data_IF_092552115658
#
_entry.id   IF_092552115658
#
_cell.length_a   1.000
_cell.length_b   1.000
_cell.length_c   1.000
_cell.angle_alpha   90.00
_cell.angle_beta   90.00
_cell.angle_gamma   90.00
#
_symmetry.space_group_name_H-M   'P 1'
#
loop_
_entity.id
_entity.type
_entity.pdbx_description
1 polymer ?
#
# COMPACT_ATOMS: atom_id res chain seq x y z
N UNK A 1 -11.52 27.45 -8.69
CA UNK A 1 -11.26 27.37 -7.27
C UNK A 1 -12.89 26.86 -6.72
N UNK A 2 -12.24 25.87 -5.55
CA UNK A 2 -13.52 25.11 -5.14
C UNK A 2 -14.27 26.27 -4.12
N UNK A 3 -15.54 26.43 -4.52
CA UNK A 3 -16.61 27.13 -3.43
C UNK A 3 -16.24 26.92 -1.95
N UNK A 4 -16.35 27.74 -0.73
CA UNK A 4 -16.43 27.31 0.33
C UNK A 4 -17.67 26.53 0.99
N UNK A 5 -18.82 25.80 0.08
CA UNK A 5 -19.57 25.14 0.30
C UNK A 5 -18.36 23.67 0.30
N UNK A 6 -17.99 23.28 -1.00
CA UNK A 6 -17.60 22.39 -0.91
C UNK A 6 -16.12 22.04 -0.70
N UNK A 7 -15.23 22.69 -0.17
CA UNK A 7 -14.60 22.66 0.69
C UNK A 7 -14.63 22.17 1.84
N UNK A 8 -15.72 22.72 2.68
CA UNK A 8 -16.43 22.08 3.66
C UNK A 8 -16.46 20.98 3.71
N UNK A 9 -17.24 20.43 2.31
CA UNK A 9 -17.86 19.24 2.34
C UNK A 9 -17.14 17.94 2.30
N UNK A 10 -16.27 18.67 1.38
CA UNK A 10 -14.49 17.75 1.38
C UNK A 10 -13.74 17.42 2.87
N UNK A 11 -13.92 18.63 3.26
CA UNK A 11 -13.21 18.91 4.89
C UNK A 11 -14.15 17.94 6.12
N UNK A 12 -14.90 17.65 5.77
CA UNK A 12 -16.05 16.57 7.17
C UNK A 12 -16.07 15.00 5.79
N UNK A 13 -15.85 15.14 4.77
CA UNK A 13 -15.86 13.30 4.10
C UNK A 13 -14.51 13.33 4.19
N UNK A 14 -13.30 13.96 4.88
CA UNK A 14 -12.20 13.85 5.33
C UNK A 14 -12.54 12.94 7.00
N UNK A 15 -12.85 14.13 7.71
CA UNK A 15 -13.06 13.68 9.04
C UNK A 15 -13.83 12.49 9.77
N UNK A 16 -14.91 12.24 8.63
CA UNK A 16 -15.69 10.98 8.77
C UNK A 16 -14.74 9.83 8.46
N UNK A 17 -13.54 9.55 7.42
CA UNK A 17 -12.76 8.78 7.15
C UNK A 17 -12.14 8.09 8.16
N UNK A 18 -11.04 9.85 9.00
CA UNK A 18 -10.33 9.75 10.06
C UNK A 18 -10.71 9.58 11.61
N UNK A 19 -11.87 9.21 11.64
CA UNK A 19 -12.83 9.43 12.32
C UNK A 19 -12.87 7.64 12.60
N UNK A 20 -13.30 6.82 11.15
CA UNK A 20 -13.70 5.98 10.86
C UNK A 20 -12.01 4.84 11.41
N UNK A 21 -11.14 5.54 10.94
CA UNK A 21 -10.18 4.87 11.77
C UNK A 21 -9.58 5.34 12.66
N UNK A 22 -9.97 6.28 13.71
CA UNK A 22 -9.61 6.02 14.73
C UNK A 22 -10.59 5.10 15.49
N UNK A 23 -11.32 4.80 15.42
CA UNK A 23 -12.24 3.37 15.85
C UNK A 23 -11.34 2.02 15.85
N UNK A 24 -10.66 1.96 14.80
CA UNK A 24 -9.79 0.31 14.11
C UNK A 24 -9.36 0.14 15.66
N UNK A 25 -8.70 -1.37 15.94
CA UNK A 25 -8.11 -1.67 16.85
C UNK A 25 -7.57 -2.77 15.90
N UNK A 26 -6.51 -3.61 16.66
CA UNK A 26 -6.01 -4.85 17.09
C UNK A 26 -7.44 -6.39 17.14
N UNK A 27 -8.46 -5.59 17.69
CA UNK A 27 -9.40 -6.47 18.68
C UNK A 27 -10.69 -6.09 17.58
N UNK A 28 -10.62 -4.42 17.20
CA UNK A 28 -11.41 -4.63 16.45
C UNK A 28 -11.87 -4.15 15.25
N UNK A 29 -12.33 -4.83 14.27
CA UNK A 29 -12.61 -4.92 12.72
C UNK A 29 -13.64 -3.96 12.18
N UNK A 30 -13.04 -3.54 10.94
CA UNK A 30 -14.59 -2.68 10.36
C UNK A 30 -15.87 -3.35 9.99
N UNK A 31 -16.16 -4.41 10.27
CA UNK A 31 -17.15 -5.12 10.32
C UNK A 31 -17.79 -4.76 11.39
N UNK A 32 -17.15 -4.30 12.45
CA UNK A 32 -17.96 -4.01 13.93
C UNK A 32 -18.38 -2.27 14.40
N UNK A 33 -18.15 -1.44 13.35
CA UNK A 33 -18.10 -0.17 12.97
C UNK A 33 -19.72 -0.14 13.08
N UNK A 34 -20.29 0.83 13.62
CA UNK A 34 -21.39 1.43 13.43
C UNK A 34 -21.25 2.70 13.22
N UNK A 35 -21.63 3.40 12.12
CA UNK A 35 -22.42 4.59 11.47
C UNK A 35 -22.52 5.65 12.58
N UNK A 36 -23.48 5.33 13.69
CA UNK A 36 -23.26 6.48 14.74
C UNK A 36 -22.20 6.42 15.59
N UNK A 37 -21.36 5.21 15.95
CA UNK A 37 -20.02 5.86 16.29
C UNK A 37 -19.43 6.64 15.59
N UNK A 38 -18.60 6.28 14.19
CA UNK A 38 -18.25 7.54 13.41
C UNK A 38 -18.82 8.91 13.20
N UNK A 39 -19.89 8.60 12.93
CA UNK A 39 -20.88 10.18 12.96
C UNK A 39 -20.33 10.68 14.29
N UNK A 40 -20.30 10.47 15.63
CA UNK A 40 -20.25 10.64 17.13
C UNK A 40 -18.53 11.40 17.23
N UNK A 41 -17.88 10.55 16.66
CA UNK A 41 -16.48 10.32 16.58
C UNK A 41 -16.28 11.73 15.25
N UNK A 42 -16.53 11.82 14.21
CA UNK A 42 -16.50 12.72 13.60
C UNK A 42 -17.12 14.13 13.99
N UNK A 43 -17.40 14.41 14.87
CA UNK A 43 -18.65 15.82 15.23
C UNK A 43 -19.49 16.18 14.55
N UNK A 44 -20.28 15.04 14.14
CA UNK A 44 -21.82 15.18 13.29
C UNK A 44 -23.04 14.33 13.74
N UNK A 45 -23.96 15.12 13.51
CA UNK A 45 -25.32 14.29 13.52
C UNK A 45 -25.10 12.94 12.52
N UNK A 46 -25.50 12.05 12.92
CA UNK A 46 -25.99 10.46 12.29
C UNK A 46 -26.55 10.75 11.10
N UNK A 47 -27.29 11.49 11.23
CA UNK A 47 -27.94 12.04 9.52
C UNK A 47 -27.33 12.84 8.37
N UNK A 48 -26.67 13.63 8.82
CA UNK A 48 -25.41 14.10 8.44
C UNK A 48 -24.14 13.35 7.25
N UNK A 49 -24.16 11.87 7.87
CA UNK A 49 -23.55 10.72 7.53
C UNK A 49 -23.72 10.52 6.19
N UNK A 50 -25.06 10.65 5.58
CA UNK A 50 -25.71 10.24 4.40
C UNK A 50 -25.61 11.46 3.46
N UNK A 51 -25.06 12.47 3.83
CA UNK A 51 -24.73 13.64 2.69
C UNK A 51 -23.66 13.07 2.08
N UNK A 52 -22.46 12.44 2.98
CA UNK A 52 -21.09 11.69 2.48
C UNK A 52 -20.88 10.42 1.72
N UNK A 53 -21.68 9.60 2.72
CA UNK A 53 -21.49 8.03 2.26
C UNK A 53 -22.94 7.70 2.31
N UNK A 54 -23.28 6.40 1.21
CA UNK A 54 -24.79 5.89 1.23
C UNK A 54 -24.77 5.31 2.91
N UNK A 55 -23.96 4.43 2.99
CA UNK A 55 -23.75 3.14 4.09
C UNK A 55 -22.13 3.58 4.94
N UNK A 56 -21.94 2.39 5.84
CA UNK A 56 -20.75 2.58 5.93
C UNK A 56 -19.72 1.68 5.17
N UNK A 57 -19.78 0.59 4.29
CA UNK A 57 -19.47 -0.42 3.42
C UNK A 57 -18.74 0.78 2.12
N UNK A 58 -19.43 2.35 1.62
CA UNK A 58 -18.95 3.02 0.91
C UNK A 58 -17.76 3.93 1.52
N UNK A 59 -18.39 4.00 2.91
CA UNK A 59 -17.07 4.68 3.76
C UNK A 59 -16.26 3.68 3.73
N UNK A 60 -15.91 2.49 4.01
CA UNK A 60 -14.88 1.10 4.29
C UNK A 60 -13.88 1.41 2.87
N UNK A 61 -14.85 1.05 1.96
CA UNK A 61 -14.18 1.02 0.77
C UNK A 61 -13.29 2.53 0.18
N UNK A 62 -13.32 3.70 0.65
CA UNK A 62 -13.15 4.98 0.66
C UNK A 62 -11.82 4.82 1.49
N UNK A 63 -11.83 4.10 2.64
CA UNK A 63 -10.36 3.66 3.68
C UNK A 63 -9.88 3.21 3.05
N UNK A 64 -9.90 2.10 2.40
CA UNK A 64 -8.82 1.55 1.54
C UNK A 64 -8.61 1.73 0.39
N UNK A 65 -9.19 2.91 -0.71
CA UNK A 65 -8.69 3.53 -1.58
C UNK A 65 -7.85 4.59 -0.64
N UNK A 66 -7.72 5.53 -0.23
CA UNK A 66 -7.29 6.34 0.50
C UNK A 66 -6.16 6.07 1.65
N UNK A 67 -6.23 4.66 2.55
CA UNK A 67 -4.84 4.17 3.07
C UNK A 67 -3.67 3.77 1.57
N UNK A 68 -4.33 2.88 0.14
CA UNK A 68 -3.40 2.51 -0.73
C UNK A 68 -2.80 3.50 -1.28
N UNK A 69 -3.61 4.11 -1.59
CA UNK A 69 -3.35 5.88 -2.11
C UNK A 69 -2.18 6.53 -1.22
N UNK A 70 -2.53 6.80 0.28
CA UNK A 70 -1.40 7.16 0.73
C UNK A 70 0.05 6.65 0.81
N UNK A 71 -0.22 5.08 0.95
CA UNK A 71 1.00 4.34 1.28
C UNK A 71 1.52 4.88 -0.31
N UNK A 72 0.98 4.48 -1.50
CA UNK A 72 1.76 4.34 -2.67
C UNK A 72 2.51 5.42 -2.89
N UNK A 73 1.87 6.92 -2.35
CA UNK A 73 2.41 8.07 -2.77
C UNK A 73 3.74 8.18 -1.67
N UNK A 74 3.58 7.68 -0.39
CA UNK A 74 4.73 7.66 0.63
C UNK A 74 5.90 6.42 0.00
N UNK A 75 5.54 5.53 -0.85
CA UNK A 75 6.70 4.47 -1.49
C UNK A 75 7.26 4.92 -2.31
N UNK A 76 6.68 6.12 -3.30
CA UNK A 76 6.90 7.04 -4.36
C UNK A 76 8.06 8.10 -3.90
N UNK A 77 7.52 8.66 -3.26
CA UNK A 77 8.26 10.05 -2.96
C UNK A 77 9.42 9.32 -2.33
N UNK A 78 9.73 8.17 -1.43
CA UNK A 78 10.92 7.77 -0.62
C UNK A 78 12.05 7.19 -2.00
N UNK A 79 11.54 6.50 -2.58
CA UNK A 79 12.05 6.22 -4.00
C UNK A 79 12.89 7.58 -4.78
N UNK A 80 11.93 8.08 -5.50
CA UNK A 80 12.50 9.84 -5.74
C UNK A 80 13.19 10.71 -5.17
N UNK A 81 13.51 10.44 -3.66
CA UNK A 81 14.36 11.14 -2.60
C UNK A 81 15.80 10.46 -3.08
N UNK A 82 16.12 9.16 -3.04
CA UNK A 82 17.46 8.08 -3.02
C UNK A 82 17.87 8.00 -4.83
N UNK A 83 17.48 8.93 -6.32
CA UNK A 83 17.79 9.08 -7.15
C UNK A 83 18.87 9.61 -7.46
N UNK A 84 19.82 10.39 -6.02
CA UNK A 84 20.80 11.49 -5.97
C UNK A 84 22.14 10.36 -5.22
N UNK A 85 21.31 9.42 -4.57
CA UNK A 85 22.34 8.54 -4.02
C UNK A 85 21.82 7.46 -3.08
N UNK A 86 21.98 6.37 -2.72
CA UNK A 86 22.02 5.43 -1.30
C UNK A 86 21.13 4.46 -1.87
N UNK A 87 20.65 3.31 -1.52
CA UNK A 87 20.13 1.92 -1.72
C UNK A 87 18.85 2.07 -1.54
N UNK A 88 18.13 2.58 -2.72
CA UNK A 88 16.53 2.37 -3.16
C UNK A 88 16.02 1.11 -2.00
N UNK A 89 16.20 0.40 -2.32
CA UNK A 89 15.74 -1.06 -1.95
C UNK A 89 15.80 -0.75 -0.25
N UNK A 90 17.15 -0.65 0.38
CA UNK A 90 16.71 -0.15 1.60
C UNK A 90 15.80 0.83 2.37
N UNK A 91 16.02 2.30 1.95
CA UNK A 91 15.20 3.25 2.22
C UNK A 91 13.77 2.57 1.94
N UNK A 92 13.02 2.32 0.92
CA UNK A 92 12.28 2.04 0.51
C UNK A 92 11.48 0.98 1.50
N UNK A 93 12.35 0.04 2.13
CA UNK A 93 11.87 -1.19 3.59
C UNK A 93 11.71 -0.22 4.49
N UNK A 94 12.83 0.56 4.68
CA UNK A 94 12.83 1.10 6.08
C UNK A 94 11.41 2.33 6.05
N UNK A 95 11.21 2.87 4.99
CA UNK A 95 10.19 3.82 4.66
C UNK A 95 8.68 2.82 4.90
N UNK A 96 8.77 2.27 4.33
CA UNK A 96 7.43 0.93 4.62
C UNK A 96 7.23 0.82 6.39
N UNK A 97 8.37 0.49 6.86
CA UNK A 97 8.47 0.01 8.17
C UNK A 97 7.83 1.03 8.72
N UNK A 98 8.26 1.97 8.61
CA UNK A 98 7.44 2.99 9.14
C UNK A 98 6.36 3.68 9.25
N UNK A 99 6.06 3.51 7.82
CA UNK A 99 4.55 4.05 8.14
C UNK A 99 3.60 2.45 8.35
N UNK A 100 4.20 0.97 8.63
CA UNK A 100 3.27 0.17 9.23
C UNK A 100 3.19 0.65 11.19
N UNK A 101 4.73 1.00 11.27
CA UNK A 101 4.85 1.33 12.87
C UNK A 101 3.67 2.73 13.50
N UNK A 102 3.76 3.42 12.55
CA UNK A 102 2.83 4.79 12.55
C UNK A 102 1.21 4.85 12.22
N UNK A 103 0.86 3.85 11.30
CA UNK A 103 -0.30 3.99 10.48
C UNK A 103 -0.73 1.99 10.81
N UNK A 104 -0.52 1.66 12.02
CA UNK A 104 -1.00 -0.24 12.04
C UNK A 104 -2.50 -0.45 11.92
N UNK A 105 -3.29 0.29 12.24
CA UNK A 105 -4.54 0.21 11.89
C UNK A 105 -5.25 0.23 10.13
N UNK A 106 -4.37 1.19 9.71
CA UNK A 106 -4.89 1.25 8.16
C UNK A 106 -4.27 0.29 7.56
N UNK A 107 -3.03 -0.48 7.68
CA UNK A 107 -2.38 -1.60 7.66
C UNK A 107 -2.94 -2.79 7.71
N UNK A 108 -3.74 -3.20 8.73
CA UNK A 108 -4.18 -3.91 9.30
C UNK A 108 -5.65 -4.38 8.20
N UNK A 109 -6.41 -2.99 8.44
CA UNK A 109 -7.34 -2.83 7.18
C UNK A 109 -7.11 -3.37 5.99
N UNK A 110 -6.33 -3.07 4.96
CA UNK A 110 -5.77 -3.46 3.82
C UNK A 110 -5.64 -4.86 4.41
N UNK A 111 -5.07 -5.84 5.19
CA UNK A 111 -4.75 -7.32 5.16
C UNK A 111 -5.87 -8.52 5.33
N UNK A 112 -6.76 -7.64 6.10
CA UNK A 112 -8.11 -8.19 6.38
C UNK A 112 -9.00 -8.31 5.30
N UNK A 113 -8.82 -6.97 4.87
CA UNK A 113 -10.14 -7.09 3.59
C UNK A 113 -9.50 -7.81 2.32
N UNK A 114 -8.35 -7.89 2.42
CA UNK A 114 -7.78 -8.97 1.40
C UNK A 114 -8.56 -10.47 1.44
N UNK A 115 -8.24 -10.91 2.66
CA UNK A 115 -8.89 -12.39 2.64
C UNK A 115 -10.66 -12.37 2.73
N UNK A 116 -11.01 -10.96 3.14
CA UNK A 116 -12.25 -10.97 4.17
C UNK A 116 -13.16 -11.49 2.91
N UNK A 117 -14.94 -11.74 3.96
CA UNK A 117 -15.58 -12.19 3.46
C UNK A 117 -16.60 -11.24 1.90
N UNK A 118 -16.67 -9.88 1.85
CA UNK A 118 -16.85 -9.07 0.99
C UNK A 118 -15.96 -8.85 -0.26
N UNK A 119 -16.72 -9.12 -1.43
CA UNK A 119 -16.68 -9.39 -2.77
C UNK A 119 -15.85 -7.73 -3.56
N UNK A 120 -16.28 -7.03 -2.43
CA UNK A 120 -16.50 -5.18 -2.81
C UNK A 120 -14.86 -5.13 -2.31
N UNK A 121 -14.98 -5.54 -1.35
CA UNK A 121 -13.61 -4.94 -0.54
C UNK A 121 -12.53 -5.63 -0.92
N UNK A 122 -12.33 -7.11 -1.01
CA UNK A 122 -11.51 -8.14 -2.01
C UNK A 122 -11.03 -7.03 -3.65
N UNK A 123 -11.62 -6.68 -4.05
CA UNK A 123 -11.56 -6.31 -5.31
C UNK A 123 -11.04 -4.88 -4.75
N UNK A 124 -11.18 -4.02 -4.22
CA UNK A 124 -10.61 -2.83 -4.08
C UNK A 124 -9.13 -2.66 -3.49
N UNK A 125 -9.04 -4.08 -2.45
CA UNK A 125 -7.78 -4.39 -2.20
C UNK A 125 -6.71 -4.77 -3.35
N UNK A 126 -7.03 -5.81 -4.10
CA UNK A 126 -6.42 -6.20 -5.35
C UNK A 126 -6.37 -4.82 -6.28
N UNK A 127 -7.07 -3.91 -6.29
CA UNK A 127 -6.66 -2.68 -7.38
C UNK A 127 -5.59 -2.07 -6.60
N UNK A 128 -5.52 -1.90 -5.41
CA UNK A 128 -4.70 -1.12 -4.66
C UNK A 128 -3.06 -1.80 -4.44
N UNK A 129 -3.35 -3.38 -4.78
CA UNK A 129 -1.87 -3.98 -5.08
C UNK A 129 -1.50 -3.71 -6.63
N UNK A 130 -2.21 -3.66 -7.58
CA UNK A 130 -2.26 -3.62 -8.43
C UNK A 130 -1.91 -1.98 -9.39
N UNK A 131 -1.93 -1.51 -8.64
CA UNK A 131 -1.52 -0.03 -8.55
C UNK A 131 -0.07 -0.08 -8.09
N UNK A 132 -0.06 -0.56 -7.46
CA UNK A 132 1.40 -0.88 -6.38
C UNK A 132 2.55 -1.40 -7.35
N UNK A 133 1.96 -2.26 -8.14
CA UNK A 133 2.85 -3.32 -8.55
C UNK A 133 3.50 -2.73 -10.30
N UNK A 134 2.01 -1.84 -10.45
CA UNK A 134 2.57 -0.72 -12.07
C UNK A 134 3.47 -0.07 -11.68
N UNK A 135 3.10 0.71 -10.62
CA UNK A 135 3.88 2.33 -10.27
C UNK A 135 5.39 1.64 -10.29
N UNK A 136 5.69 0.46 -9.36
CA UNK A 136 6.86 -0.18 -9.52
C UNK A 136 7.50 -0.81 -10.79
N UNK A 137 7.06 -1.63 -11.13
CA UNK A 137 7.14 -1.51 -12.76
C UNK A 137 7.28 -0.37 -14.07
N UNK A 138 6.93 0.41 -13.90
CA UNK A 138 7.29 1.64 -14.41
C UNK A 138 8.13 1.83 -13.87
N UNK A 139 8.71 2.29 -12.29
CA UNK A 139 9.72 2.61 -12.38
C UNK A 139 11.22 1.72 -12.52
N UNK A 140 11.24 0.51 -12.21
CA UNK A 140 12.15 -0.62 -12.47
C UNK A 140 12.60 -0.09 -14.37
N UNK A 141 11.20 -0.31 -15.46
CA UNK A 141 11.76 0.06 -16.40
C UNK A 141 12.38 1.16 -16.86
N UNK A 142 12.00 1.80 -16.08
CA UNK A 142 13.03 3.15 -16.70
C UNK A 142 14.49 3.40 -15.93
N UNK A 143 14.41 2.79 -14.56
CA UNK A 143 16.37 2.38 -14.20
C UNK A 143 16.51 1.41 -14.76
N UNK A 144 15.98 0.56 -15.38
CA UNK A 144 16.88 -1.16 -15.85
C UNK A 144 16.94 -1.16 -17.24
N UNK A 145 16.06 -0.13 -17.96
CA UNK A 145 16.11 -0.67 -19.34
C UNK A 145 15.37 -1.98 -20.02
N UNK A 146 14.48 -2.90 -18.93
CA UNK A 146 14.39 -4.37 -18.85
C UNK A 146 12.59 -4.02 -20.06
N UNK A 147 12.45 -5.32 -20.37
CA UNK A 147 11.14 -5.21 -21.04
C UNK A 147 9.85 -5.34 -19.92
N UNK A 148 8.79 -4.89 -20.26
CA UNK A 148 7.50 -4.72 -19.57
C UNK A 148 7.41 -6.32 -18.19
N UNK A 149 7.48 -7.07 -19.44
CA UNK A 149 7.23 -8.59 -18.89
C UNK A 149 7.89 -8.60 -17.26
N UNK A 150 9.21 -8.40 -17.62
CA UNK A 150 10.57 -8.57 -16.83
C UNK A 150 10.05 -7.81 -15.00
N UNK A 151 9.89 -6.85 -15.76
CA UNK A 151 9.95 -5.61 -14.88
C UNK A 151 8.62 -5.80 -13.96
N UNK A 152 7.32 -6.24 -14.57
CA UNK A 152 6.16 -6.28 -14.02
C UNK A 152 6.29 -7.93 -12.78
N UNK A 153 6.83 -8.66 -13.56
CA UNK A 153 6.49 -9.91 -13.04
C UNK A 153 8.04 -9.99 -11.80
N UNK A 154 9.32 -8.90 -11.58
CA UNK A 154 9.90 -8.06 -10.72
C UNK A 154 9.55 -7.57 -9.64
N UNK A 155 8.35 -6.98 -10.06
CA UNK A 155 7.35 -5.51 -9.01
C UNK A 155 6.61 -6.14 -8.18
N UNK A 156 6.05 -7.82 -9.11
CA UNK A 156 4.87 -8.34 -8.57
C UNK A 156 5.16 -9.58 -7.73
N UNK A 157 6.44 -9.77 -7.81
CA UNK A 157 7.51 -10.52 -6.64
C UNK A 157 7.74 -9.52 -5.46
N UNK A 158 8.59 -8.87 -5.61
CA UNK A 158 9.08 -7.57 -4.91
C UNK A 158 7.41 -6.79 -3.77
N UNK A 159 6.55 -6.97 -4.47
CA UNK A 159 5.48 -6.50 -3.83
C UNK A 159 4.67 -7.38 -2.90
N UNK A 160 4.68 -8.64 -3.38
CA UNK A 160 3.98 -9.54 -2.53
C UNK A 160 4.65 -9.98 -0.86
N UNK A 161 6.54 -9.71 -1.15
CA UNK A 161 7.23 -10.20 -0.19
C UNK A 161 7.21 -9.15 0.89
N UNK A 162 7.34 -7.96 -0.15
CA UNK A 162 6.84 -6.96 1.17
C UNK A 162 5.42 -6.90 2.14
N UNK A 163 4.52 -7.03 1.09
CA UNK A 163 3.24 -7.01 1.58
C UNK A 163 2.73 -8.31 2.95
N UNK A 164 3.82 -9.38 2.89
CA UNK A 164 3.84 -10.32 3.40
C UNK A 164 4.47 -10.19 4.94
N UNK A 165 5.92 -9.31 4.62
CA UNK A 165 6.66 -8.93 5.59
C UNK A 165 5.70 -7.93 6.26
N UNK A 166 5.01 -7.23 5.93
CA UNK A 166 4.26 -6.01 6.44
C UNK A 166 3.14 -6.73 7.85
N UNK A 167 2.67 -7.64 7.52
CA UNK A 167 2.20 -8.33 8.37
C UNK A 167 2.16 -8.87 9.20
N UNK A 168 3.60 -9.79 8.85
CA UNK A 168 4.62 -10.31 10.26
C UNK A 168 4.51 -8.89 11.37
N UNK A 169 5.35 -7.62 10.30
CA UNK A 169 5.83 -6.88 11.29
C UNK A 169 4.78 -5.89 12.26
N UNK A 170 3.46 -6.35 12.07
CA UNK A 170 2.26 -5.76 12.85
C UNK A 170 2.55 -6.47 14.53
N UNK A 171 2.94 -7.85 14.57
CA UNK A 171 2.34 -8.64 15.76
C UNK A 171 4.14 -9.00 16.32
N UNK A 172 4.63 -8.02 15.88
CA UNK A 172 6.52 -8.80 16.71
C UNK A 172 6.83 -7.35 17.27
N UNK A 173 8.20 -7.62 18.23
CA UNK A 173 8.73 -6.25 18.78
C UNK A 173 9.80 -5.91 17.59
N UNK A 174 10.30 -5.22 18.28
CA UNK A 174 11.54 -3.74 17.78
C UNK A 174 12.60 -4.78 17.32
N UNK A 175 13.36 -5.66 18.00
CA UNK A 175 14.44 -6.35 17.80
C UNK A 175 13.91 -7.57 16.38
N UNK A 176 12.74 -8.23 16.51
CA UNK A 176 12.27 -9.01 15.60
C UNK A 176 12.19 -8.39 14.35
N UNK A 177 11.34 -7.11 14.64
CA UNK A 177 11.46 -5.80 13.40
C UNK A 177 12.55 -5.61 12.67
N UNK A 178 13.54 -5.32 12.89
CA UNK A 178 14.62 -5.07 12.64
C UNK A 178 15.21 -5.98 11.90
N UNK A 179 15.51 -7.47 12.37
CA UNK A 179 15.95 -8.59 11.50
C UNK A 179 15.35 -9.02 10.82
N UNK A 180 14.19 -9.12 10.64
CA UNK A 180 13.20 -9.29 9.45
C UNK A 180 13.03 -7.75 8.50
N UNK A 181 13.55 -6.52 8.18
CA UNK A 181 13.76 -5.58 7.98
C UNK A 181 15.11 -6.01 6.76
N UNK A 182 16.21 -6.18 7.53
CA UNK A 182 17.57 -6.78 7.25
C UNK A 182 16.83 -8.12 6.39
N UNK A 183 16.52 -9.18 6.55
CA UNK A 183 16.17 -10.14 5.89
C UNK A 183 15.16 -9.61 4.62
N UNK A 184 14.26 -9.03 4.54
CA UNK A 184 13.21 -8.69 3.56
C UNK A 184 14.48 -7.73 2.25
N UNK A 185 15.27 -6.67 2.72
CA UNK A 185 15.95 -5.98 2.36
C UNK A 185 17.44 -7.30 1.61
N UNK A 186 17.92 -8.01 1.99
CA UNK A 186 18.49 -9.41 1.44
C UNK A 186 17.37 -10.00 0.25
N UNK A 187 16.26 -10.39 -0.01
CA UNK A 187 15.14 -11.14 -0.08
C UNK A 187 14.98 -9.68 -1.37
N UNK A 188 14.76 -8.73 -1.44
CA UNK A 188 14.51 -7.89 -2.62
C UNK A 188 15.59 -7.90 -3.09
N UNK A 189 17.38 -7.56 -3.00
CA UNK A 189 17.98 -7.72 -3.52
C UNK A 189 18.30 -8.70 -4.36
N UNK A 190 17.97 -10.25 -3.62
CA UNK A 190 18.17 -11.58 -4.89
C UNK A 190 17.14 -10.89 -5.83
N UNK A 191 15.62 -11.17 -5.62
CA UNK A 191 14.71 -10.84 -6.75
C UNK A 191 15.36 -9.61 -7.60
N UNK A 192 16.13 -8.54 -7.28
CA UNK A 192 16.64 -7.49 -8.27
C UNK A 192 17.76 -8.34 -8.89
N UNK A 193 18.31 -9.01 -8.30
CA UNK A 193 19.35 -9.45 -8.77
C UNK A 193 19.53 -10.75 -10.30
N UNK A 194 18.26 -11.64 -9.32
CA UNK A 194 18.16 -12.73 -10.29
C UNK A 194 17.15 -12.26 -11.69
N UNK A 195 16.51 -11.44 -11.52
CA UNK A 195 15.61 -10.80 -12.33
C UNK A 195 16.88 -10.47 -14.22
N UNK A 196 17.86 -9.32 -12.83
CA UNK A 196 18.49 -8.48 -14.44
C UNK A 196 19.67 -9.64 -14.79
N UNK A 197 19.50 -11.12 -13.99
CA UNK A 197 20.66 -11.79 -14.46
C UNK A 197 19.94 -12.70 -15.57
N UNK A 198 18.48 -13.00 -15.24
CA UNK A 198 18.03 -13.94 -16.07
C UNK A 198 17.72 -12.88 -17.43
N UNK A 199 17.41 -11.67 -17.31
CA UNK A 199 17.51 -10.75 -18.59
C UNK A 199 18.22 -10.89 -19.91
N UNK A 200 19.71 -10.69 -19.09
CA UNK A 200 20.79 -10.78 -19.67
C UNK A 200 20.86 -12.14 -20.08
N UNK A 201 20.58 -13.31 -19.99
CA UNK A 201 21.29 -14.39 -20.31
C UNK A 201 20.05 -15.01 -21.64
N UNK A 202 18.76 -14.48 -21.21
CA UNK A 202 17.72 -14.44 -22.50
C UNK A 202 18.26 -13.49 -23.75
N UNK A 203 19.30 -12.30 -23.52
CA UNK A 203 19.80 -11.66 -24.72
C UNK A 203 20.98 -12.00 -25.29
N UNK A 204 21.91 -12.82 -24.65
CA UNK A 204 23.03 -13.83 -24.81
C UNK A 204 22.57 -14.94 -25.59
N UNK A 205 21.38 -15.91 -25.54
CA UNK A 205 21.16 -16.39 -26.45
C UNK A 205 20.30 -16.35 -27.32
N UNK A 206 19.46 -15.17 -27.13
CA UNK A 206 19.07 -14.83 -29.07
C UNK A 206 19.97 -14.23 -29.79
N UNK A 207 21.03 -13.32 -29.19
CA UNK A 207 22.36 -13.60 -29.99
C UNK A 207 23.06 -14.28 -30.66
N UNK A 208 22.96 -15.69 -30.19
CA UNK A 208 23.76 -16.78 -30.37
C UNK A 208 23.09 -17.78 -31.54
N UNK A 209 21.67 -17.19 -31.31
CA UNK A 209 20.80 -17.82 -32.42
C UNK A 209 20.10 -16.94 -33.93
N UNK A 210 21.01 -16.19 -34.35
CA UNK A 210 20.83 -15.18 -34.77
C UNK A 210 22.18 -15.15 -35.92
N UNK A 211 23.38 -15.98 -35.49
CA UNK A 211 24.27 -16.20 -36.18
C UNK A 211 24.61 -17.59 -37.15
#
# INVERSE_FOLDING_TARGET
MMGVRAQQKEKTRRSLVEAAFSQLSAERSFASLSLREVAREAGIAPTSFYRHFRDVDELGLTMVDESGLMLRQLMRQARQRIAKGGSVIRTSVSTFMEFIGNNPNAFRLLLRERSGTSAAFRAAVAREIQHFIAELADYLELENHMPRAFTEAQAEAMVTIVFSAGAEALDIGAEQRRQLEERLVLQLRMIAKGAYYWYRREQEKIAHHSE
#
